data_IF_333177482012
#
_entry.id   IF_333177482012
#
_cell.length_a   1.000
_cell.length_b   1.000
_cell.length_c   1.000
_cell.angle_alpha   90.00
_cell.angle_beta   90.00
_cell.angle_gamma   90.00
#
_symmetry.space_group_name_H-M   'P 1'
#
loop_
_entity.id
_entity.type
_entity.pdbx_description
1 polymer ?
#
# COMPACT_ATOMS: atom_id res chain seq x y z
N UNK A 1 20.50 21.47 6.31
CA UNK A 1 20.71 20.28 6.27
C UNK A 1 20.53 19.85 4.32
N UNK A 2 20.95 19.00 3.83
CA UNK A 2 20.38 18.59 2.65
C UNK A 2 19.50 18.02 2.07
N UNK A 3 19.03 18.63 1.43
CA UNK A 3 17.75 18.09 0.70
C UNK A 3 17.54 16.92 0.61
N UNK A 4 16.35 17.07 0.89
CA UNK A 4 15.01 15.96 0.88
C UNK A 4 15.92 14.85 -0.74
N UNK A 5 16.06 13.84 -0.33
CA UNK A 5 16.02 12.90 -1.57
C UNK A 5 14.68 12.51 -2.08
N UNK A 6 14.24 13.39 -3.10
CA UNK A 6 13.28 13.22 -3.79
C UNK A 6 14.03 12.31 -4.80
N UNK A 7 13.25 10.84 -4.34
CA UNK A 7 13.80 9.62 -5.10
C UNK A 7 12.69 10.17 -6.40
N UNK A 8 13.44 10.23 -7.73
CA UNK A 8 12.52 10.30 -8.75
C UNK A 8 11.98 9.40 -9.71
N UNK A 9 10.80 9.88 -9.87
CA UNK A 9 10.09 9.05 -10.42
C UNK A 9 10.92 7.59 -11.03
N UNK A 10 10.76 6.25 -10.62
CA UNK A 10 10.98 5.16 -10.37
C UNK A 10 10.38 4.12 -11.04
N UNK A 11 10.77 2.90 -11.55
CA UNK A 11 9.92 1.75 -12.20
C UNK A 11 9.72 0.67 -10.46
N UNK A 12 8.20 0.94 -10.25
CA UNK A 12 7.94 -0.20 -9.77
C UNK A 12 6.69 -1.32 -9.96
N UNK A 13 7.22 -2.51 -10.12
CA UNK A 13 6.43 -3.70 -9.84
C UNK A 13 5.56 -4.04 -9.04
N UNK A 14 4.34 -4.33 -9.04
CA UNK A 14 3.10 -4.36 -8.39
C UNK A 14 2.56 -5.50 -8.73
N UNK A 15 2.11 -6.77 -7.90
CA UNK A 15 1.29 -7.59 -7.95
C UNK A 15 0.22 -7.31 -7.08
N UNK A 16 -1.19 -7.61 -7.75
CA UNK A 16 -2.20 -7.18 -7.21
C UNK A 16 -2.67 -9.10 -6.61
N UNK A 17 -2.83 -9.36 -5.14
CA UNK A 17 -3.85 -10.60 -4.90
C UNK A 17 -5.08 -10.28 -4.34
N UNK A 18 -6.31 -10.77 -4.87
CA UNK A 18 -7.13 -10.86 -4.01
C UNK A 18 -7.11 -12.36 -3.22
N UNK A 19 -6.88 -11.85 -1.66
CA UNK A 19 -6.39 -12.57 -0.39
C UNK A 19 -7.92 -13.31 0.04
N UNK A 20 -8.84 -12.24 -0.01
CA UNK A 20 -10.69 -12.84 0.75
C UNK A 20 -10.97 -11.82 -0.10
N UNK A 21 -12.41 -12.40 -0.37
CA UNK A 21 -13.44 -12.10 -1.32
C UNK A 21 -14.73 -13.27 -1.03
N UNK A 22 -15.80 -12.37 -0.20
CA UNK A 22 -17.20 -12.67 0.36
C UNK A 22 -17.87 -11.99 -0.14
N UNK A 23 -19.46 -11.98 1.27
CA UNK A 23 -20.07 -11.54 1.16
C UNK A 23 -19.60 -10.25 2.64
N UNK A 24 -18.76 -10.59 3.61
CA UNK A 24 -18.71 -10.01 4.73
C UNK A 24 -17.53 -8.92 4.42
N UNK A 25 -16.18 -9.35 3.72
CA UNK A 25 -15.70 -8.62 2.95
C UNK A 25 -14.91 -8.75 2.27
N UNK A 26 -13.87 -7.79 1.67
CA UNK A 26 -13.10 -8.16 0.26
C UNK A 26 -11.60 -7.91 0.88
N UNK A 27 -10.42 -8.22 1.13
CA UNK A 27 -8.99 -8.31 0.97
C UNK A 27 -7.92 -8.20 -0.11
N UNK A 28 -7.37 -7.04 -0.48
CA UNK A 28 -6.55 -7.01 -1.63
C UNK A 28 -4.72 -6.79 -1.47
N UNK A 29 -3.99 -7.85 -1.17
CA UNK A 29 -2.87 -7.58 -1.19
C UNK A 29 -1.78 -7.40 -1.99
N UNK A 30 -1.25 -6.60 -1.68
CA UNK A 30 0.00 -6.06 -2.62
C UNK A 30 1.15 -6.16 -2.50
N UNK A 31 2.13 -6.99 -3.57
CA UNK A 31 3.47 -6.64 -3.46
C UNK A 31 4.06 -5.64 -4.12
N UNK A 32 5.27 -5.01 -3.90
CA UNK A 32 5.89 -4.24 -4.79
C UNK A 32 7.29 -3.80 -4.38
N UNK A 33 7.65 -3.89 -5.70
CA UNK A 33 8.99 -4.23 -5.64
C UNK A 33 9.64 -2.83 -6.65
N UNK A 34 10.82 -2.19 -5.64
CA UNK A 34 11.20 -1.07 -6.43
C UNK A 34 12.85 -1.38 -6.61
N UNK A 35 13.34 -1.94 -7.68
CA UNK A 35 14.73 -2.22 -7.39
C UNK A 35 15.84 -0.94 -7.96
N UNK A 36 15.01 0.17 -8.57
CA UNK A 36 15.91 1.10 -9.06
C UNK A 36 16.16 2.46 -7.65
N UNK A 37 15.28 2.28 -6.73
CA UNK A 37 15.34 2.76 -5.59
C UNK A 37 16.86 2.95 -4.97
N UNK A 38 17.21 3.46 -3.90
CA UNK A 38 18.44 3.72 -2.89
C UNK A 38 17.89 1.88 -1.92
N UNK A 39 18.42 1.50 -1.92
CA UNK A 39 17.64 0.29 -1.10
C UNK A 39 16.61 -0.69 -1.24
N UNK A 40 16.44 -0.42 -2.81
CA UNK A 40 15.12 -0.87 -3.27
C UNK A 40 15.07 -2.48 -3.28
N UNK A 41 16.72 -3.29 -3.62
CA UNK A 41 16.46 -4.75 -3.61
C UNK A 41 17.14 -5.17 -1.78
N UNK A 42 16.92 -4.39 -1.26
CA UNK A 42 17.38 -4.86 0.60
C UNK A 42 15.59 -5.52 0.82
N UNK A 43 14.27 -4.48 0.36
CA UNK A 43 13.23 -5.14 1.08
C UNK A 43 11.78 -4.90 -0.23
N UNK A 44 10.85 -5.57 0.25
CA UNK A 44 9.83 -5.74 -0.36
C UNK A 44 8.43 -5.25 0.19
N UNK A 45 7.80 -4.34 -0.02
CA UNK A 45 6.67 -3.49 0.25
C UNK A 45 5.33 -4.80 -0.10
N UNK A 46 4.79 -5.33 1.76
CA UNK A 46 3.41 -5.40 1.22
C UNK A 46 2.47 -4.14 2.08
N UNK A 47 1.55 -4.42 1.36
CA UNK A 47 0.08 -3.45 1.12
C UNK A 47 -1.05 -4.29 1.24
N UNK A 48 -1.80 -4.28 2.06
CA UNK A 48 -2.83 -4.65 2.24
C UNK A 48 -4.08 -3.61 2.28
N UNK A 49 -4.95 -3.97 1.72
CA UNK A 49 -6.38 -2.71 1.91
C UNK A 49 -7.57 -4.24 2.40
N UNK A 50 -8.27 -4.20 3.57
CA UNK A 50 -9.21 -4.92 3.99
C UNK A 50 -10.59 -3.93 3.98
N UNK A 51 -11.57 -4.33 3.03
CA UNK A 51 -12.65 -3.52 3.10
C UNK A 51 -14.02 -4.70 3.91
N UNK A 52 -14.39 -3.79 4.95
CA UNK A 52 -15.59 -4.69 5.87
C UNK A 52 -16.95 -4.02 5.54
N UNK A 53 -17.83 -4.83 5.33
CA UNK A 53 -18.84 -4.43 4.57
C UNK A 53 -19.70 -4.66 6.36
N UNK A 54 -20.64 -3.34 6.94
CA UNK A 54 -20.85 -2.80 7.73
C UNK A 54 -22.34 -3.35 7.90
N UNK A 55 -23.14 -3.66 6.93
CA UNK A 55 -24.79 -3.49 6.91
C UNK A 55 -25.06 -1.92 6.34
N UNK A 56 -26.54 -1.97 6.35
CA UNK A 56 -26.68 -0.58 6.10
C UNK A 56 -26.23 0.05 4.74
N UNK A 57 -25.83 -0.06 3.99
CA UNK A 57 -24.98 0.46 2.86
C UNK A 57 -24.17 0.73 3.73
N UNK A 58 -23.01 1.05 4.48
CA UNK A 58 -22.06 1.23 5.03
C UNK A 58 -20.84 0.18 4.83
N UNK A 59 -19.62 0.97 4.48
CA UNK A 59 -18.42 -0.08 4.34
C UNK A 59 -17.32 0.59 5.96
N UNK A 60 -16.06 -0.52 6.19
CA UNK A 60 -15.00 0.40 6.53
C UNK A 60 -13.79 -0.31 6.17
N UNK A 61 -12.78 1.00 5.64
CA UNK A 61 -11.67 0.25 4.79
C UNK A 61 -10.67 0.18 5.92
N UNK A 62 -9.62 -0.31 6.12
CA UNK A 62 -8.73 -0.46 6.77
C UNK A 62 -7.38 -1.18 5.71
N UNK A 63 -6.02 -0.32 5.93
CA UNK A 63 -4.73 -0.26 5.05
C UNK A 63 -3.79 -0.45 5.91
N UNK A 64 -2.90 -1.42 5.59
CA UNK A 64 -1.52 -1.61 6.27
C UNK A 64 -0.22 -2.07 5.44
N UNK A 65 0.83 -1.60 5.84
CA UNK A 65 2.27 -1.66 5.15
C UNK A 65 3.34 -2.11 6.17
N UNK A 66 3.82 -3.18 5.35
CA UNK A 66 5.06 -3.80 5.94
C UNK A 66 6.15 -4.01 5.23
N UNK A 67 7.32 -3.74 5.75
CA UNK A 67 8.83 -4.06 4.79
C UNK A 67 9.15 -5.47 5.13
N UNK A 68 8.80 -6.35 3.92
CA UNK A 68 9.79 -7.31 4.47
C UNK A 68 11.55 -7.35 4.02
N UNK A 69 12.25 -8.01 4.42
CA UNK A 69 13.59 -7.88 4.54
C UNK A 69 14.11 -9.24 4.04
N UNK A 70 14.24 -9.67 3.06
CA UNK A 70 14.39 -10.97 2.92
C UNK A 70 16.13 -11.45 3.10
N UNK A 71 16.99 -10.17 3.46
CA UNK A 71 18.34 -10.65 3.48
C UNK A 71 18.78 -9.82 4.90
N UNK A 72 17.56 -9.67 6.17
CA UNK A 72 17.59 -8.92 7.44
C UNK A 72 17.46 -7.76 6.91
N UNK A 73 16.94 -7.05 8.14
CA UNK A 73 16.73 -5.82 8.63
C UNK A 73 18.51 -4.87 8.19
N UNK A 74 18.27 -3.53 7.14
CA UNK A 74 19.25 -2.82 7.05
C UNK A 74 19.06 -1.41 8.03
N UNK A 75 20.26 -0.93 7.97
CA UNK A 75 20.64 0.17 9.22
C UNK A 75 19.50 1.46 8.75
N UNK A 76 18.72 1.54 7.55
CA UNK A 76 18.42 2.64 7.04
C UNK A 76 16.55 2.06 7.46
N UNK A 77 16.44 0.60 8.24
CA UNK A 77 14.68 0.08 7.87
C UNK A 77 13.72 1.26 8.67
N UNK A 78 14.53 2.48 9.55
CA UNK A 78 13.35 2.88 10.04
C UNK A 78 12.95 3.93 8.80
N UNK A 79 13.54 4.60 7.99
CA UNK A 79 13.58 5.37 7.06
C UNK A 79 12.76 4.81 5.66
N UNK A 80 13.10 3.37 5.85
CA UNK A 80 12.06 2.53 5.03
C UNK A 80 10.59 2.62 5.36
N UNK A 81 10.75 2.29 6.23
CA UNK A 81 9.37 1.83 7.09
C UNK A 81 8.36 3.70 7.14
N UNK A 82 9.24 4.57 7.10
CA UNK A 82 8.85 5.68 7.20
C UNK A 82 8.27 6.09 6.11
N UNK A 83 9.03 5.91 4.94
CA UNK A 83 8.31 6.69 3.35
C UNK A 83 7.49 5.56 3.24
N UNK A 84 7.39 4.10 3.16
CA UNK A 84 6.33 3.73 3.06
C UNK A 84 4.72 3.47 3.48
N UNK A 85 5.18 4.16 4.81
CA UNK A 85 3.45 4.45 5.36
C UNK A 85 3.27 5.67 4.19
N UNK A 86 4.29 7.25 4.76
CA UNK A 86 3.77 8.20 3.58
C UNK A 86 3.33 7.75 2.59
N UNK A 87 4.03 7.29 1.88
CA UNK A 87 3.31 6.84 0.10
C UNK A 87 2.31 5.54 0.28
N UNK A 88 2.14 4.73 0.87
CA UNK A 88 0.63 3.73 1.40
C UNK A 88 -0.36 4.95 1.95
N UNK A 89 -0.15 5.70 2.77
CA UNK A 89 -1.62 6.95 3.31
C UNK A 89 -1.89 7.47 1.79
N UNK A 90 -0.82 7.76 0.99
CA UNK A 90 -1.20 8.64 -0.04
C UNK A 90 -2.26 8.14 -1.60
N UNK A 91 -1.19 6.43 -1.25
CA UNK A 91 -1.95 5.72 -2.41
C UNK A 91 -3.61 5.29 -1.61
N UNK A 92 -3.84 5.14 -0.40
CA UNK A 92 -4.86 4.94 0.31
C UNK A 92 -5.78 5.85 0.31
N UNK A 93 -5.58 6.75 0.46
CA UNK A 93 -6.76 7.98 0.29
C UNK A 93 -6.75 7.95 -1.46
N UNK A 94 -6.30 8.05 -2.44
CA UNK A 94 -6.65 7.84 -3.52
C UNK A 94 -7.44 6.88 -4.05
N UNK A 95 -7.34 5.80 -3.68
CA UNK A 95 -8.20 4.48 -3.46
C UNK A 95 -9.57 5.07 -2.37
N UNK A 96 -9.51 5.41 -1.43
CA UNK A 96 -10.85 6.10 -0.92
C UNK A 96 -11.71 6.81 -1.60
N UNK A 97 -11.02 7.90 -1.89
CA UNK A 97 -11.78 8.89 -2.93
C UNK A 97 -12.19 8.45 -4.37
N UNK A 98 -11.69 7.60 -5.31
CA UNK A 98 -12.18 7.06 -6.36
C UNK A 98 -13.15 5.97 -6.00
N UNK A 99 -13.13 5.06 -4.69
CA UNK A 99 -14.60 4.00 -4.10
C UNK A 99 -15.63 5.41 -4.60
N UNK A 100 -15.38 6.17 -3.49
CA UNK A 100 -16.38 7.52 -3.69
C UNK A 100 -17.07 7.98 -4.60
N UNK A 101 -16.23 8.59 -5.48
CA UNK A 101 -16.53 8.95 -6.66
C UNK A 101 -17.21 8.37 -7.82
N UNK A 102 -17.46 6.58 -7.63
CA UNK A 102 -18.29 6.08 -8.12
C UNK A 102 -19.00 5.29 -7.39
N UNK A 103 -19.05 5.23 -5.95
CA UNK A 103 -19.86 4.63 -5.55
C UNK A 103 -21.48 4.46 -5.78
N UNK A 104 -21.64 6.08 -6.51
CA UNK A 104 -23.35 6.03 -6.49
C UNK A 104 -23.28 5.85 -8.42
N UNK A 105 -22.05 5.81 -8.87
CA UNK A 105 -22.12 5.05 -10.76
C UNK A 105 -22.57 3.51 -10.78
N UNK A 106 -22.44 2.92 -9.93
CA UNK A 106 -22.79 1.64 -9.75
C UNK A 106 -24.07 1.10 -8.95
N UNK A 107 -25.18 0.90 -9.26
CA UNK A 107 -26.47 0.70 -8.55
C UNK A 107 -25.96 -0.52 -8.28
#
# INVERSE_FOLDING_TARGET
>A
MPKSAFVKANTAHETAMIEEYNDHCFAIKYKTLTPDVPYGNTFIAWTKIVVTNLGSNASHMVCSVEPEFPKGSPLVAGQIKGGMRSGTADKFLAISETIIKYAESFP
#
